data_IF_388307050524
#
_entry.id   IF_388307050524
#
_cell.length_a   1.000
_cell.length_b   1.000
_cell.length_c   1.000
_cell.angle_alpha   90.00
_cell.angle_beta   90.00
_cell.angle_gamma   90.00
#
_symmetry.space_group_name_H-M   'P 1'
#
loop_
_entity.id
_entity.type
_entity.pdbx_description
1 polymer ?
#
# COMPACT_ATOMS: atom_id res chain seq x y z
N UNK A 1 10.45 -9.23 0.52
CA UNK A 1 10.05 -7.83 -0.43
C UNK A 1 9.93 -6.61 0.57
N UNK A 2 10.55 -5.65 -0.16
CA UNK A 2 10.25 -4.38 0.52
C UNK A 2 9.76 -3.30 -0.66
N UNK A 3 9.43 -2.02 -0.08
CA UNK A 3 9.03 -1.08 -0.62
C UNK A 3 10.40 -0.36 -0.63
N UNK A 4 10.71 0.20 -1.98
CA UNK A 4 11.55 1.01 -2.58
C UNK A 4 11.59 1.73 -3.22
N UNK A 5 12.44 3.08 -3.51
CA UNK A 5 12.04 4.16 -4.05
C UNK A 5 12.40 4.03 -5.91
N UNK A 6 11.34 3.94 -6.80
CA UNK A 6 12.29 4.15 -8.17
C UNK A 6 13.77 4.32 -8.65
N UNK A 7 13.95 5.73 -8.33
CA UNK A 7 15.00 6.20 -8.42
C UNK A 7 16.05 5.87 -7.88
N UNK A 8 15.94 4.81 -6.99
CA UNK A 8 17.16 3.96 -5.84
C UNK A 8 16.91 2.28 -6.70
N UNK A 9 16.14 2.00 -7.56
CA UNK A 9 16.07 0.80 -7.52
C UNK A 9 17.73 0.21 -8.80
N UNK A 10 17.99 -0.60 -8.46
CA UNK A 10 19.20 -1.41 -9.23
C UNK A 10 18.88 -1.97 -9.47
N UNK A 11 18.67 -1.96 -10.96
CA UNK A 11 17.85 -2.54 -12.45
C UNK A 11 19.22 -3.18 -13.25
N UNK A 12 19.61 -4.50 -13.58
CA UNK A 12 20.20 -4.24 -14.85
C UNK A 12 19.46 -4.05 -16.29
N UNK A 13 20.63 -3.20 -16.70
CA UNK A 13 19.72 -2.79 -18.10
C UNK A 13 19.60 -4.04 -19.18
N UNK A 14 18.76 -3.76 -20.31
CA UNK A 14 18.48 -4.74 -21.09
C UNK A 14 17.47 -4.38 -22.25
N UNK A 15 16.93 -5.60 -23.07
CA UNK A 15 15.50 -4.77 -23.79
C UNK A 15 14.04 -5.00 -23.00
N UNK A 16 13.29 -3.81 -23.20
CA UNK A 16 12.73 -3.78 -22.82
C UNK A 16 11.17 -4.14 -23.80
N UNK A 17 10.18 -5.00 -23.08
CA UNK A 17 9.08 -5.18 -23.98
C UNK A 17 7.51 -4.95 -22.81
N UNK A 18 6.84 -4.71 -23.18
CA UNK A 18 5.41 -4.09 -22.59
C UNK A 18 4.73 -5.31 -23.19
N UNK A 19 3.45 -5.33 -22.82
CA UNK A 19 1.97 -6.16 -22.97
C UNK A 19 1.14 -5.40 -22.55
N UNK A 20 0.55 -4.61 -23.55
CA UNK A 20 -0.87 -3.83 -23.32
C UNK A 20 -1.99 -4.91 -23.27
N UNK A 21 -2.52 -4.76 -22.23
CA UNK A 21 -4.10 -5.20 -22.24
C UNK A 21 -5.32 -4.34 -23.32
N UNK A 22 -5.38 -5.26 -23.75
CA UNK A 22 -6.93 -4.68 -24.83
C UNK A 22 -8.57 -5.92 -24.88
N UNK A 23 -9.39 -5.05 -24.85
CA UNK A 23 -10.46 -5.45 -25.12
C UNK A 23 -10.66 -6.35 -26.52
N UNK A 24 -10.82 -7.48 -26.61
CA UNK A 24 -11.47 -8.37 -28.09
C UNK A 24 -12.77 -7.76 -28.24
N UNK A 25 -13.66 -6.91 -27.43
CA UNK A 25 -14.66 -6.37 -28.13
C UNK A 25 -14.66 -5.80 -29.05
N UNK A 26 -15.74 -5.68 -30.29
CA UNK A 26 -16.39 -5.35 -30.93
C UNK A 26 -16.83 -3.59 -30.60
N UNK A 27 -16.58 -2.75 -30.69
CA UNK A 27 -16.93 -1.41 -30.53
C UNK A 27 -18.47 -1.85 -31.13
N UNK A 28 -19.53 -2.08 -30.81
CA UNK A 28 -20.72 -1.68 -31.10
C UNK A 28 -20.99 -0.46 -30.46
N UNK A 29 -21.60 0.75 -30.98
CA UNK A 29 -21.73 1.58 -30.57
C UNK A 29 -22.94 1.63 -29.15
N UNK A 30 -22.32 2.51 -27.80
CA UNK A 30 -22.67 2.59 -26.91
C UNK A 30 -22.94 1.46 -25.84
N UNK A 31 -22.71 0.30 -25.91
CA UNK A 31 -22.70 -0.61 -24.44
C UNK A 31 -21.83 -1.33 -23.68
N UNK A 32 -21.73 -0.78 -22.76
CA UNK A 32 -20.71 -0.78 -21.33
C UNK A 32 -21.10 -2.23 -21.46
N UNK A 33 -19.68 -2.84 -20.59
CA UNK A 33 -20.00 -4.40 -20.47
C UNK A 33 -21.55 -4.90 -19.74
N UNK A 34 -22.14 -5.81 -20.79
CA UNK A 34 -23.12 -6.53 -20.83
C UNK A 34 -23.37 -7.72 -18.90
N UNK A 35 -22.16 -8.00 -18.28
CA UNK A 35 -22.12 -8.43 -17.45
C UNK A 35 -22.71 -7.13 -16.33
N UNK A 36 -23.55 -7.75 -15.32
CA UNK A 36 -24.39 -6.43 -14.19
C UNK A 36 -23.48 -5.70 -13.44
N UNK A 37 -23.56 -4.38 -13.77
CA UNK A 37 -22.52 -3.52 -12.85
C UNK A 37 -22.73 -3.30 -11.35
N UNK A 38 -21.82 -3.23 -10.70
CA UNK A 38 -22.02 -3.26 -8.94
C UNK A 38 -21.42 -2.21 -8.96
N UNK A 39 -21.39 -1.67 -7.53
CA UNK A 39 -21.79 -0.65 -7.26
C UNK A 39 -19.67 -0.38 -6.69
N UNK A 40 -19.32 0.51 -7.13
CA UNK A 40 -17.65 0.58 -6.36
C UNK A 40 -18.41 0.94 -5.03
N UNK A 41 -16.76 0.58 -4.41
CA UNK A 41 -16.43 0.51 -2.86
C UNK A 41 -16.44 1.95 -2.59
N UNK A 42 -16.05 2.44 -1.23
CA UNK A 42 -16.20 3.98 -0.82
C UNK A 42 -15.04 4.48 -0.92
N UNK A 43 -13.66 3.44 -1.12
CA UNK A 43 -12.39 4.23 -1.36
C UNK A 43 -12.44 4.87 -2.69
N UNK A 44 -12.75 3.46 -3.67
CA UNK A 44 -13.02 3.93 -5.03
C UNK A 44 -13.43 4.98 -5.40
N UNK A 45 -14.83 5.60 -5.26
CA UNK A 45 -15.67 6.39 -5.31
C UNK A 45 -15.10 7.56 -5.11
N UNK A 46 -14.25 7.42 -3.89
CA UNK A 46 -13.71 8.84 -3.28
C UNK A 46 -12.52 8.90 -4.31
N UNK A 47 -11.71 8.53 -4.42
CA UNK A 47 -10.56 8.44 -5.06
C UNK A 47 -10.87 8.70 -6.56
N UNK A 48 -11.86 8.04 -7.20
CA UNK A 48 -12.17 8.25 -8.91
C UNK A 48 -12.90 9.95 -8.56
N UNK A 49 -13.32 10.67 -8.02
CA UNK A 49 -13.64 11.82 -7.66
C UNK A 49 -12.44 12.85 -7.31
N UNK A 50 -11.64 12.68 -6.90
CA UNK A 50 -10.82 13.06 -6.30
C UNK A 50 -9.98 13.63 -7.77
N UNK A 51 -9.45 12.12 -8.67
CA UNK A 51 -8.97 12.37 -10.06
C UNK A 51 -9.87 13.33 -11.15
N UNK A 52 -11.24 12.88 -10.85
CA UNK A 52 -12.57 13.91 -11.60
C UNK A 52 -11.66 15.14 -11.67
N UNK A 53 -11.79 15.94 -10.48
CA UNK A 53 -12.11 17.65 -10.05
C UNK A 53 -11.01 17.72 -10.38
N UNK A 54 -9.73 17.16 -9.84
CA UNK A 54 -8.48 17.46 -10.22
C UNK A 54 -8.38 17.60 -12.12
N UNK A 55 -9.08 16.72 -12.79
CA UNK A 55 -8.62 17.05 -13.88
C UNK A 55 -9.58 17.96 -14.46
N UNK A 56 -10.34 18.23 -13.96
CA UNK A 56 -11.15 19.42 -14.98
C UNK A 56 -10.87 20.82 -14.89
N UNK A 57 -9.55 20.97 -13.65
CA UNK A 57 -8.83 22.08 -13.53
C UNK A 57 -7.37 21.78 -13.88
N UNK A 58 -6.93 21.03 -14.90
CA UNK A 58 -5.93 20.60 -15.35
C UNK A 58 -4.91 20.11 -14.69
N UNK A 59 -5.24 19.66 -13.57
CA UNK A 59 -4.32 19.35 -12.01
C UNK A 59 -4.05 17.78 -12.30
N UNK A 60 -3.02 17.03 -12.34
CA UNK A 60 -2.14 15.79 -12.50
C UNK A 60 -2.38 15.85 -10.90
N UNK A 61 -3.19 14.61 -10.31
CA UNK A 61 -2.83 13.98 -8.84
C UNK A 61 -2.52 12.38 -9.30
N UNK A 62 -1.73 12.12 -9.70
CA UNK A 62 -1.25 11.14 -10.26
C UNK A 62 -0.15 10.35 -9.16
N UNK A 63 -0.59 8.98 -8.92
CA UNK A 63 -0.14 8.23 -7.90
C UNK A 63 -0.50 7.00 -8.40
N UNK A 64 0.67 5.86 -8.31
CA UNK A 64 0.73 4.83 -8.48
C UNK A 64 1.39 3.71 -7.49
N UNK A 65 1.00 2.14 -7.60
CA UNK A 65 1.72 1.18 -6.91
C UNK A 65 2.28 0.66 -7.85
N UNK A 66 3.37 0.23 -7.44
CA UNK A 66 3.86 -0.84 -8.64
C UNK A 66 5.40 -1.93 -8.12
N UNK A 67 5.30 -2.80 -8.41
CA UNK A 67 6.37 -4.09 -8.21
C UNK A 67 7.26 -4.27 -9.18
N UNK A 68 8.65 -4.86 -8.76
CA UNK A 68 9.55 -5.11 -9.77
C UNK A 68 10.54 -6.46 -9.13
N UNK A 69 10.38 -7.71 -10.21
CA UNK A 69 10.75 -9.09 -9.89
C UNK A 69 11.37 -9.93 -10.54
N UNK A 70 12.54 -10.69 -10.15
CA UNK A 70 12.91 -11.21 -11.36
C UNK A 70 12.60 -12.44 -11.33
N UNK A 71 12.39 -13.30 -12.80
CA UNK A 71 12.49 -14.18 -13.34
C UNK A 71 13.63 -15.15 -13.88
N UNK A 72 14.16 -16.15 -13.40
CA UNK A 72 15.26 -16.75 -13.24
C UNK A 72 15.65 -17.21 -14.82
N UNK A 73 17.19 -16.73 -15.47
CA UNK A 73 17.41 -16.76 -16.99
C UNK A 73 16.54 -16.04 -18.30
N UNK A 74 17.02 -16.50 -19.37
CA UNK A 74 16.29 -16.10 -20.30
C UNK A 74 15.04 -16.03 -20.38
N UNK A 75 14.15 -14.67 -20.36
CA UNK A 75 13.22 -14.41 -20.68
C UNK A 75 12.46 -15.48 -21.58
N UNK A 76 11.25 -16.35 -21.24
CA UNK A 76 10.47 -17.35 -21.82
C UNK A 76 9.07 -16.53 -22.36
N UNK A 77 9.05 -15.69 -23.13
CA UNK A 77 7.77 -14.70 -23.54
C UNK A 77 6.49 -15.04 -23.64
N UNK A 78 6.81 -15.95 -24.42
CA UNK A 78 5.18 -16.99 -24.58
C UNK A 78 4.65 -17.37 -23.43
N UNK A 79 5.64 -17.58 -22.56
CA UNK A 79 5.18 -18.03 -20.92
C UNK A 79 4.66 -17.03 -20.14
N UNK A 80 5.48 -16.01 -20.58
CA UNK A 80 5.39 -14.76 -19.68
C UNK A 80 3.99 -13.77 -19.87
N UNK A 81 4.01 -13.95 -21.38
CA UNK A 81 2.56 -13.92 -21.96
C UNK A 81 1.26 -14.36 -21.13
N UNK A 82 1.36 -15.88 -21.31
CA UNK A 82 0.41 -16.39 -20.91
C UNK A 82 0.15 -15.98 -19.35
N UNK A 83 0.85 -16.43 -18.56
CA UNK A 83 0.85 -15.42 -16.96
C UNK A 83 0.29 -14.35 -16.99
N UNK A 84 0.87 -13.54 -17.67
CA UNK A 84 0.68 -11.86 -17.70
C UNK A 84 -1.35 -11.76 -17.91
N UNK A 85 -1.07 -12.75 -19.01
CA UNK A 85 -2.75 -12.63 -19.15
C UNK A 85 -3.29 -13.54 -18.30
N UNK A 86 -2.99 -14.77 -17.77
CA UNK A 86 -3.88 -15.41 -16.70
C UNK A 86 -4.02 -15.00 -15.41
N UNK A 87 -2.89 -13.76 -14.57
CA UNK A 87 -3.23 -12.47 -13.76
C UNK A 87 -4.58 -11.63 -14.04
N UNK A 88 -4.62 -11.04 -15.21
CA UNK A 88 -5.84 -10.48 -15.80
C UNK A 88 -6.88 -11.21 -15.67
N UNK A 89 -6.91 -12.25 -16.08
CA UNK A 89 -8.06 -12.96 -16.55
C UNK A 89 -8.62 -13.68 -15.09
N UNK A 90 -7.59 -14.07 -14.09
CA UNK A 90 -8.33 -14.34 -12.62
C UNK A 90 -8.72 -13.60 -11.47
N UNK A 91 -8.36 -11.77 -11.71
CA UNK A 91 -8.57 -10.99 -11.04
C UNK A 91 -9.58 -9.84 -11.85
N UNK A 92 -10.77 -9.73 -11.41
CA UNK A 92 -11.68 -9.51 -12.50
C UNK A 92 -11.49 -7.77 -12.11
N UNK A 93 -11.11 -7.14 -11.37
CA UNK A 93 -10.43 -6.22 -10.51
C UNK A 93 -9.73 -5.41 -11.39
N UNK A 94 -8.94 -5.94 -12.67
CA UNK A 94 -8.30 -5.79 -13.31
C UNK A 94 -8.40 -5.80 -14.69
N UNK A 95 -9.73 -5.59 -15.18
CA UNK A 95 -11.00 -6.03 -16.28
C UNK A 95 -11.70 -4.67 -15.95
N UNK A 96 -11.78 -4.11 -14.87
CA UNK A 96 -13.28 -3.32 -14.57
C UNK A 96 -12.93 -2.11 -15.20
N UNK A 97 -13.53 -1.55 -15.74
CA UNK A 97 -14.46 -0.10 -16.34
C UNK A 97 -14.95 0.61 -15.65
N UNK A 98 -14.38 1.62 -15.06
CA UNK A 98 -15.49 2.25 -13.82
C UNK A 98 -16.08 3.61 -14.58
N UNK A 99 -17.23 3.91 -14.26
CA UNK A 99 -18.70 4.99 -14.83
C UNK A 99 -19.62 5.51 -13.71
N UNK A 100 -19.61 6.72 -13.41
CA UNK A 100 -20.88 7.19 -13.18
C UNK A 100 -21.74 7.27 -13.62
N UNK A 101 -22.86 6.48 -12.94
CA UNK A 101 -23.92 5.88 -13.38
C UNK A 101 -25.09 6.92 -12.26
N UNK A 102 -26.30 7.99 -12.53
CA UNK A 102 -27.09 8.70 -11.99
C UNK A 102 -26.22 9.34 -10.50
N UNK A 103 -25.17 9.60 -10.53
CA UNK A 103 -23.97 10.13 -9.50
C UNK A 103 -23.03 9.23 -8.93
N UNK A 104 -23.70 7.88 -8.93
CA UNK A 104 -22.76 6.94 -8.21
C UNK A 104 -21.73 6.30 -9.27
N UNK A 105 -20.83 6.13 -8.48
CA UNK A 105 -19.70 5.31 -9.23
C UNK A 105 -20.16 3.58 -9.21
N UNK A 106 -20.18 2.95 -10.65
CA UNK A 106 -20.10 1.79 -10.63
C UNK A 106 -18.68 1.10 -11.25
N UNK A 107 -19.17 -0.36 -11.42
CA UNK A 107 -17.97 -1.05 -12.15
C UNK A 107 -18.75 -2.00 -12.93
N UNK A 108 -17.89 -2.57 -14.14
CA UNK A 108 -18.35 -3.37 -14.82
C UNK A 108 -16.84 -4.35 -15.33
N UNK A 109 -16.63 -5.66 -15.16
CA UNK A 109 -15.58 -6.32 -15.77
C UNK A 109 -15.81 -6.82 -16.97
N UNK A 110 -14.70 -6.79 -17.86
CA UNK A 110 -14.87 -7.43 -19.22
C UNK A 110 -14.60 -8.90 -18.85
N UNK A 111 -15.60 -9.43 -19.59
CA UNK A 111 -15.52 -10.80 -19.44
C UNK A 111 -14.11 -11.50 -20.11
N UNK A 112 -13.47 -12.32 -19.31
CA UNK A 112 -12.06 -13.21 -18.77
C UNK A 112 -11.71 -13.62 -20.46
N UNK A 113 -12.65 -13.57 -21.39
CA UNK A 113 -12.72 -14.47 -22.98
C UNK A 113 -12.07 -13.46 -24.00
N UNK A 114 -12.71 -11.92 -23.18
CA UNK A 114 -12.79 -10.77 -23.88
C UNK A 114 -11.61 -10.17 -23.90
N UNK A 115 -10.49 -10.55 -23.46
CA UNK A 115 -8.96 -10.14 -23.11
C UNK A 115 -8.25 -10.62 -23.83
N UNK A 116 -7.14 -9.52 -24.08
CA UNK A 116 -5.65 -10.02 -25.00
C UNK A 116 -5.07 -9.18 -24.71
N UNK A 117 -3.52 -9.74 -25.42
CA UNK A 117 -2.40 -8.71 -24.87
C UNK A 117 -1.68 -8.26 -26.23
N UNK A 118 -1.68 -7.13 -26.81
CA UNK A 118 -0.44 -7.06 -27.65
C UNK A 118 0.71 -6.34 -27.55
N UNK A 119 1.99 -6.64 -27.57
CA UNK A 119 3.42 -6.73 -27.70
C UNK A 119 3.80 -5.64 -28.32
N UNK A 120 4.91 -5.06 -27.23
CA UNK A 120 5.09 -3.52 -27.47
C UNK A 120 6.61 -3.98 -27.13
N UNK A 121 7.57 -3.78 -28.40
CA UNK A 121 8.98 -3.44 -28.17
C UNK A 121 9.16 -2.07 -27.62
N UNK A 122 9.84 -1.63 -26.71
CA UNK A 122 10.27 -0.70 -26.03
C UNK A 122 11.63 0.11 -26.41
N UNK A 123 12.42 -1.07 -27.04
CA UNK A 123 14.01 -0.95 -27.18
C UNK A 123 14.83 -1.12 -26.20
N UNK A 124 16.20 -0.97 -26.46
CA UNK A 124 17.06 -1.42 -25.73
C UNK A 124 17.42 -0.45 -24.96
N UNK A 125 18.05 -0.31 -23.58
CA UNK A 125 18.35 0.80 -23.08
C UNK A 125 20.06 0.26 -22.33
N UNK A 126 20.94 0.91 -22.50
CA UNK A 126 22.55 0.47 -21.65
C UNK A 126 22.57 0.70 -20.61
N UNK A 127 21.62 1.49 -19.77
CA UNK A 127 22.10 1.87 -18.27
C UNK A 127 21.11 1.83 -17.44
N UNK A 128 21.33 1.43 -16.44
CA UNK A 128 20.24 1.49 -15.44
C UNK A 128 19.72 2.94 -15.13
N UNK A 129 19.88 3.76 -15.16
CA UNK A 129 19.54 5.29 -15.22
C UNK A 129 18.39 5.73 -16.39
N UNK A 130 18.57 5.01 -17.81
CA UNK A 130 17.83 5.47 -18.42
C UNK A 130 16.72 4.37 -18.50
N UNK A 131 17.06 3.44 -17.73
CA UNK A 131 16.25 2.58 -17.78
C UNK A 131 14.60 2.68 -16.48
N UNK A 132 15.24 2.96 -15.36
CA UNK A 132 15.09 3.73 -14.48
C UNK A 132 13.96 4.93 -14.77
N UNK A 133 14.35 6.18 -15.70
CA UNK A 133 13.79 6.89 -16.13
C UNK A 133 12.63 6.77 -17.15
N UNK A 134 12.96 5.51 -18.52
CA UNK A 134 11.84 5.09 -18.73
C UNK A 134 10.80 4.80 -17.82
N UNK A 135 10.97 3.76 -17.07
CA UNK A 135 9.81 2.91 -16.13
C UNK A 135 9.42 4.07 -15.45
N UNK A 136 9.59 5.10 -14.93
CA UNK A 136 8.80 6.12 -14.32
C UNK A 136 8.51 7.10 -15.04
N UNK A 137 8.64 7.49 -16.33
CA UNK A 137 7.73 8.07 -17.26
C UNK A 137 6.80 7.12 -17.69
N UNK A 138 6.96 5.94 -18.17
CA UNK A 138 5.88 5.24 -18.55
C UNK A 138 4.69 4.87 -17.86
N UNK A 139 5.45 5.07 -16.40
CA UNK A 139 4.34 4.65 -14.84
C UNK A 139 2.88 5.40 -15.25
N UNK A 140 4.38 6.73 -14.97
CA UNK A 140 2.79 7.86 -14.80
C UNK A 140 2.41 8.48 -16.32
N UNK A 141 2.49 8.01 -17.62
CA UNK A 141 2.00 8.18 -18.58
C UNK A 141 0.61 7.21 -19.13
N UNK A 142 0.87 6.04 -18.55
CA UNK A 142 0.10 4.78 -18.82
C UNK A 142 -1.01 4.69 -17.72
N UNK A 143 -0.50 5.26 -16.37
CA UNK A 143 -1.22 4.81 -15.00
C UNK A 143 -2.68 6.10 -15.47
N UNK A 144 -3.57 5.94 -15.17
CA UNK A 144 -4.64 6.82 -15.72
C UNK A 144 -5.97 6.09 -14.97
N UNK A 145 -6.54 6.75 -13.82
CA UNK A 145 -7.57 6.65 -12.94
C UNK A 145 -9.18 6.31 -14.07
N UNK A 146 -8.96 7.46 -14.79
CA UNK A 146 -10.27 7.71 -15.74
C UNK A 146 -10.23 6.74 -17.16
N UNK A 147 -9.27 5.87 -17.60
CA UNK A 147 -9.17 5.38 -18.44
C UNK A 147 -9.00 3.61 -18.45
N UNK A 148 -9.16 3.01 -18.46
CA UNK A 148 -9.49 1.73 -19.04
C UNK A 148 -7.75 1.14 -19.86
N UNK A 149 -6.76 0.36 -19.70
CA UNK A 149 -6.40 -0.33 -18.37
C UNK A 149 -6.02 0.40 -17.59
N UNK A 150 -6.26 -0.20 -16.14
CA UNK A 150 -5.81 1.19 -14.91
C UNK A 150 -4.70 0.31 -14.22
N UNK A 151 -3.65 -0.57 -15.20
CA UNK A 151 -2.31 -1.05 -14.53
C UNK A 151 -1.17 -1.44 -16.13
N UNK A 152 -0.51 -1.65 -16.27
CA UNK A 152 0.53 -1.68 -16.89
C UNK A 152 1.61 -2.54 -17.19
N UNK A 153 2.20 -3.32 -17.79
CA UNK A 153 3.11 -4.61 -17.58
C UNK A 153 4.16 -4.70 -18.38
N UNK A 154 5.85 -4.68 -18.17
CA UNK A 154 6.88 -4.85 -18.52
C UNK A 154 7.62 -6.19 -17.69
N UNK A 155 8.73 -6.25 -19.59
CA UNK A 155 9.33 -7.02 -18.98
C UNK A 155 11.13 -6.18 -19.44
N UNK A 156 12.11 -6.68 -18.61
CA UNK A 156 13.97 -6.14 -18.82
C UNK A 156 14.28 -7.54 -19.79
N UNK A 157 13.98 -8.04 -20.83
CA UNK A 157 14.77 -9.21 -21.04
C UNK A 157 16.09 -9.38 -20.63
N UNK A 158 16.77 -10.12 -20.56
CA UNK A 158 18.40 -10.40 -20.51
C UNK A 158 18.46 -11.77 -21.29
N UNK A 159 20.01 -11.71 -22.02
CA UNK A 159 20.56 -12.78 -22.87
C UNK A 159 20.75 -13.89 -21.79
N UNK A 160 21.33 -13.26 -21.09
CA UNK A 160 21.74 -14.41 -19.25
C UNK A 160 21.66 -13.57 -18.66
N UNK A 161 21.34 -14.39 -17.50
CA UNK A 161 21.20 -14.31 -15.79
C UNK A 161 19.73 -14.09 -16.18
N UNK A 162 19.14 -13.69 -15.09
CA UNK A 162 17.55 -13.47 -14.60
C UNK A 162 17.18 -11.95 -15.88
N UNK A 163 15.92 -12.10 -15.92
CA UNK A 163 15.17 -10.95 -16.32
C UNK A 163 14.17 -10.40 -15.36
N UNK A 164 13.88 -9.16 -15.40
CA UNK A 164 12.89 -8.34 -14.43
C UNK A 164 11.40 -8.27 -15.41
N UNK A 165 11.13 -8.12 -14.62
CA UNK A 165 9.40 -8.22 -14.35
C UNK A 165 8.89 -7.12 -14.04
N UNK A 166 7.87 -6.03 -14.51
CA UNK A 166 7.67 -4.83 -13.82
C UNK A 166 6.35 -4.48 -14.00
N UNK A 167 5.22 -4.42 -13.22
CA UNK A 167 4.14 -4.05 -12.88
C UNK A 167 3.84 -2.48 -12.50
N UNK A 168 2.54 -2.01 -12.78
CA UNK A 168 2.37 -0.61 -12.27
C UNK A 168 1.05 -1.02 -12.18
N UNK A 169 0.58 0.08 -11.37
CA UNK A 169 -1.31 0.44 -10.98
C UNK A 169 -1.58 1.29 -10.16
N UNK A 170 -2.95 1.84 -10.83
CA UNK A 170 -3.74 2.44 -10.17
C UNK A 170 -4.10 2.33 -8.87
N UNK A 171 -4.16 2.91 -7.80
CA UNK A 171 -4.91 2.57 -6.45
C UNK A 171 -5.85 2.00 -6.67
N UNK A 172 -7.22 2.61 -7.49
CA UNK A 172 -8.01 2.23 -7.51
C UNK A 172 -8.61 0.63 -7.56
N UNK A 173 -7.49 -0.39 -8.39
CA UNK A 173 -7.42 -1.56 -8.27
C UNK A 173 -6.43 -2.57 -7.42
N UNK A 174 -5.72 -1.80 -6.64
CA UNK A 174 -4.65 -2.42 -5.77
C UNK A 174 -4.66 -1.82 -4.81
N UNK A 175 -3.61 -2.46 -3.94
CA UNK A 175 -3.48 -2.10 -2.41
C UNK A 175 -2.24 -2.97 -2.38
N UNK A 176 -1.09 -2.10 -0.84
CA UNK A 176 0.09 -2.87 -0.66
C UNK A 176 -0.29 -4.79 -0.62
N UNK A 177 -1.17 -4.88 -0.44
CA UNK A 177 -0.92 -6.46 0.07
C UNK A 177 -1.14 -7.08 -1.13
N UNK A 178 -1.92 -6.19 -2.72
CA UNK A 178 -1.86 -7.29 -3.70
C UNK A 178 -0.62 -7.42 -4.29
N UNK A 179 0.62 -6.41 -4.35
CA UNK A 179 1.66 -6.54 -4.66
C UNK A 179 2.40 -7.48 -4.59
N UNK A 180 2.45 -7.99 -3.34
CA UNK A 180 3.01 -9.95 -3.13
C UNK A 180 2.03 -10.70 -3.61
N UNK A 181 0.89 -10.50 -4.06
CA UNK A 181 -0.35 -11.53 -4.58
C UNK A 181 -0.20 -11.31 -6.14
N UNK A 182 0.15 -10.65 -6.66
CA UNK A 182 0.83 -9.93 -8.32
C UNK A 182 1.94 -11.49 -8.24
N UNK A 183 2.92 -10.83 -7.74
CA UNK A 183 4.63 -11.87 -8.00
C UNK A 183 4.13 -13.10 -7.91
N UNK A 184 3.51 -13.51 -6.78
CA UNK A 184 3.27 -15.05 -6.52
C UNK A 184 2.60 -16.04 -7.99
N UNK A 185 0.62 -14.88 -8.08
CA UNK A 185 0.50 -15.64 -9.49
C UNK A 185 1.16 -15.43 -10.42
N UNK A 186 2.02 -14.44 -10.94
CA UNK A 186 2.91 -14.49 -12.01
C UNK A 186 3.94 -15.20 -12.25
N UNK A 187 4.31 -15.50 -11.15
CA UNK A 187 5.94 -16.35 -10.72
C UNK A 187 5.40 -17.88 -11.07
N UNK A 188 4.40 -18.48 -10.38
CA UNK A 188 3.62 -19.53 -10.11
C UNK A 188 3.19 -19.98 -11.70
N UNK A 189 2.56 -19.27 -12.34
CA UNK A 189 1.44 -19.45 -13.57
C UNK A 189 3.35 -19.25 -14.75
N UNK A 190 3.86 -18.21 -14.72
CA UNK A 190 5.18 -18.60 -15.45
C UNK A 190 5.42 -19.81 -15.53
N UNK A 191 6.26 -20.35 -14.33
CA UNK A 191 6.62 -21.66 -14.15
C UNK A 191 6.08 -22.81 -14.30
N UNK A 192 4.44 -22.78 -14.04
CA UNK A 192 3.67 -23.75 -14.75
C UNK A 192 3.55 -23.68 -16.43
N UNK A 193 3.79 -22.80 -17.33
CA UNK A 193 3.38 -22.93 -18.91
C UNK A 193 4.73 -22.79 -19.30
N UNK A 194 6.15 -22.19 -18.86
CA UNK A 194 7.34 -22.86 -18.99
C UNK A 194 7.64 -24.50 -19.27
N UNK A 195 6.92 -25.05 -18.71
CA UNK A 195 6.67 -26.75 -18.89
C UNK A 195 5.49 -26.77 -19.08
N UNK A 196 4.75 -26.31 -19.92
CA UNK A 196 3.62 -26.74 -20.71
C UNK A 196 2.07 -27.26 -19.88
N UNK A 197 2.24 -26.65 -18.56
CA UNK A 197 1.19 -27.21 -17.38
C UNK A 197 0.40 -25.78 -17.31
N UNK A 198 -0.97 -26.50 -16.68
CA UNK A 198 -1.56 -24.66 -16.08
C UNK A 198 -1.40 -24.25 -14.82
N UNK A 199 -1.25 -22.94 -14.52
CA UNK A 199 -0.98 -23.28 -12.91
C UNK A 199 -2.03 -23.60 -11.75
N UNK A 200 -1.83 -23.79 -10.97
CA UNK A 200 -2.51 -24.11 -10.00
C UNK A 200 -2.24 -23.34 -8.93
N UNK A 201 -3.60 -22.34 -8.52
CA UNK A 201 -3.28 -21.73 -7.30
C UNK A 201 -4.40 -21.50 -6.71
N UNK A 202 -4.49 -20.88 -5.29
CA UNK A 202 -5.55 -20.96 -4.35
C UNK A 202 -6.91 -19.96 -5.26
N UNK A 203 -8.23 -20.27 -5.02
CA UNK A 203 -9.20 -19.38 -5.32
C UNK A 203 -8.97 -18.02 -4.90
N UNK A 204 -9.27 -16.93 -6.15
CA UNK A 204 -8.85 -15.19 -5.65
C UNK A 204 -10.51 -14.92 -5.44
N UNK A 205 -10.88 -14.51 -4.74
CA UNK A 205 -12.34 -13.98 -4.63
C UNK A 205 -12.65 -12.78 -5.09
N UNK A 206 -14.23 -12.34 -5.20
CA UNK A 206 -14.18 -11.54 -6.02
C UNK A 206 -14.12 -10.14 -5.41
N UNK A 207 -13.51 -9.25 -5.70
CA UNK A 207 -13.28 -7.32 -5.27
C UNK A 207 -14.63 -6.84 -5.31
N UNK A 208 -15.07 -7.48 -6.61
CA UNK A 208 -16.10 -6.56 -6.82
C UNK A 208 -17.79 -6.85 -6.09
N UNK A 209 -17.67 -8.45 -5.66
CA UNK A 209 -18.75 -8.13 -4.63
C UNK A 209 -18.21 -7.99 -3.08
N UNK A 210 -17.01 -8.07 -2.87
CA UNK A 210 -16.47 -7.26 -1.84
C UNK A 210 -17.28 -5.63 -1.38
N UNK A 211 -17.00 -5.11 -2.69
CA UNK A 211 -17.48 -3.71 -2.91
C UNK A 211 -18.76 -3.47 -2.71
N UNK A 212 -19.52 -4.25 -3.68
CA UNK A 212 -20.84 -3.76 -3.53
C UNK A 212 -21.84 -4.03 -2.08
N UNK A 213 -20.91 -5.33 -1.41
CA UNK A 213 -21.47 -5.66 -0.29
C UNK A 213 -21.24 -4.46 0.79
N UNK A 214 -20.39 -3.72 0.63
CA UNK A 214 -19.66 -2.74 1.57
C UNK A 214 -20.79 -1.94 1.09
N UNK A 215 -20.79 -1.39 -0.13
CA UNK A 215 -21.67 -0.45 -0.16
C UNK A 215 -22.75 -0.22 -0.39
N UNK A 216 -23.71 -1.31 -0.12
CA UNK A 216 -24.85 -1.96 0.03
C UNK A 216 -25.54 -1.55 1.49
N UNK A 217 -24.25 -2.12 2.91
CA UNK A 217 -24.62 -2.23 4.00
C UNK A 217 -24.33 -0.92 4.58
N UNK A 218 -23.11 -0.53 3.93
CA UNK A 218 -23.04 1.18 4.28
C UNK A 218 -23.39 2.37 4.51
N UNK A 219 -24.32 2.38 3.19
CA UNK A 219 -24.55 3.49 2.14
C UNK A 219 -26.14 4.40 3.06
N UNK A 220 -26.48 3.09 4.03
CA UNK A 220 -27.83 4.19 4.81
C UNK A 220 -27.33 4.40 6.35
N UNK A 221 -25.89 4.12 6.34
CA UNK A 221 -25.22 4.63 7.61
C UNK A 221 -25.96 6.13 7.81
N UNK A 222 -26.07 6.56 8.52
CA UNK A 222 -26.17 8.06 9.24
C UNK A 222 -25.25 8.44 10.03
N UNK A 223 -25.20 9.88 10.36
CA UNK A 223 -24.21 10.90 11.74
C UNK A 223 -24.51 9.77 13.17
N UNK A 224 -25.50 9.97 13.68
CA UNK A 224 -26.51 9.26 14.72
C UNK A 224 -26.12 8.22 15.31
N UNK A 225 -25.92 7.23 14.18
CA UNK A 225 -25.39 5.63 14.09
C UNK A 225 -24.64 5.40 15.40
N UNK A 226 -24.64 4.58 16.33
CA UNK A 226 -23.88 3.85 17.49
C UNK A 226 -22.44 2.85 16.63
N UNK A 227 -22.60 2.68 15.24
CA UNK A 227 -21.21 2.00 15.00
C UNK A 227 -20.34 3.33 14.70
N UNK A 228 -20.37 4.17 14.60
CA UNK A 228 -19.75 5.72 14.51
C UNK A 228 -19.38 6.17 15.93
N UNK A 229 -19.43 5.63 17.00
CA UNK A 229 -19.79 6.20 18.63
C UNK A 229 -17.95 6.42 19.28
N UNK A 230 -16.99 5.32 18.56
CA UNK A 230 -15.65 4.74 18.61
C UNK A 230 -15.32 6.35 17.75
N UNK A 231 -15.74 6.30 16.84
CA UNK A 231 -14.80 7.71 15.86
C UNK A 231 -15.63 8.89 16.20
N UNK A 232 -16.81 9.41 16.68
CA UNK A 232 -17.30 10.24 17.71
C UNK A 232 -16.23 10.61 18.96
N UNK A 233 -15.90 9.75 19.58
CA UNK A 233 -15.08 9.40 20.80
C UNK A 233 -13.68 9.64 20.24
N UNK A 234 -12.95 9.87 19.42
CA UNK A 234 -11.91 9.74 19.10
C UNK A 234 -11.82 11.50 18.28
N UNK A 235 -12.93 11.50 17.71
CA UNK A 235 -12.61 12.60 17.60
C UNK A 235 -12.90 14.12 18.51
N UNK A 236 -13.65 13.62 19.77
CA UNK A 236 -13.78 14.24 20.68
C UNK A 236 -12.55 14.43 21.80
N UNK A 237 -11.81 13.28 21.79
CA UNK A 237 -10.17 13.30 22.32
C UNK A 237 -9.22 14.19 21.55
N UNK A 238 -9.28 14.43 19.97
CA UNK A 238 -8.81 14.59 19.23
C UNK A 238 -8.47 16.25 18.83
N UNK A 239 -9.97 16.49 18.92
CA UNK A 239 -10.53 18.18 18.50
C UNK A 239 -11.10 18.17 16.85
N UNK A 240 -10.47 17.39 16.76
CA UNK A 240 -11.07 17.11 14.83
C UNK A 240 -11.01 16.02 14.31
N UNK A 241 -11.30 15.42 13.24
CA UNK A 241 -11.62 14.02 12.79
C UNK A 241 -10.13 13.44 12.73
N UNK A 242 -9.32 14.21 11.46
CA UNK A 242 -7.74 14.17 11.29
C UNK A 242 -7.37 13.85 12.46
N UNK A 243 -6.01 12.94 13.13
CA UNK A 243 -5.32 13.37 13.34
C UNK A 243 -3.96 13.40 12.56
N UNK A 244 -3.61 15.52 13.39
CA UNK A 244 -2.16 15.81 12.72
C UNK A 244 -0.98 15.11 13.33
N UNK A 245 -0.74 15.17 12.02
CA UNK A 245 0.93 14.54 12.22
C UNK A 245 2.24 15.87 13.00
N UNK A 246 3.06 15.01 14.40
CA UNK A 246 2.30 16.71 15.44
C UNK A 246 4.10 17.45 15.47
N UNK A 247 4.29 17.14 14.25
CA UNK A 247 5.88 17.70 13.85
C UNK A 247 6.39 18.90 12.69
N UNK A 248 6.69 19.60 12.62
CA UNK A 248 7.00 20.60 11.85
C UNK A 248 7.18 19.95 10.06
N UNK A 249 6.91 20.64 8.84
CA UNK A 249 7.29 19.96 8.00
C UNK A 249 7.64 21.44 6.98
N UNK A 250 7.43 22.74 7.75
CA UNK A 250 7.37 23.41 6.63
C UNK A 250 6.33 23.80 5.61
N UNK A 251 5.40 23.55 5.61
CA UNK A 251 4.29 23.90 4.94
C UNK A 251 3.41 25.29 5.15
N UNK A 252 2.87 25.11 3.91
CA UNK A 252 1.57 26.34 4.47
C UNK A 252 0.07 25.30 4.43
N UNK A 253 -0.76 25.75 4.67
CA UNK A 253 -2.35 25.29 4.91
C UNK A 253 -2.61 24.91 3.43
N UNK A 254 -3.14 24.07 3.20
CA UNK A 254 -3.90 23.92 1.73
C UNK A 254 -2.77 23.90 0.31
N UNK A 255 -1.76 24.02 1.17
CA UNK A 255 -0.75 23.94 -0.13
C UNK A 255 0.01 22.86 -0.86
N UNK A 256 0.40 22.24 -2.02
CA UNK A 256 0.71 21.10 -2.10
C UNK A 256 2.15 21.37 -2.54
N UNK A 257 3.01 20.41 -2.47
CA UNK A 257 4.46 20.79 -2.64
C UNK A 257 5.02 19.31 -3.45
N UNK A 258 6.07 18.99 -3.80
CA UNK A 258 6.94 17.89 -4.45
C UNK A 258 6.96 17.26 -3.27
N UNK A 259 7.25 15.79 -4.04
CA UNK A 259 7.70 14.84 -3.15
C UNK A 259 9.36 14.29 -2.71
N UNK A 260 9.68 13.78 -1.22
CA UNK A 260 10.71 12.90 -1.41
C UNK A 260 9.85 11.92 -1.15
N UNK A 261 11.23 10.42 -1.58
CA UNK A 261 10.37 9.06 -1.36
C UNK A 261 12.17 8.71 -0.53
N UNK A 262 12.09 8.38 0.23
CA UNK A 262 13.49 7.54 1.27
C UNK A 262 12.85 6.60 1.69
N UNK A 263 14.03 5.11 1.34
CA UNK A 263 13.98 4.23 2.23
C UNK A 263 15.21 3.90 3.42
N UNK A 264 14.86 3.33 4.61
CA UNK A 264 16.05 2.71 5.16
C UNK A 264 15.49 1.13 5.92
N UNK A 265 16.86 0.69 6.17
CA UNK A 265 16.71 0.06 7.02
C UNK A 265 16.46 -0.11 8.38
N UNK A 266 15.60 0.37 9.14
CA UNK A 266 16.10 0.36 10.89
C UNK A 266 16.54 -0.74 11.60
N UNK A 267 16.10 -1.76 11.09
CA UNK A 267 16.87 -2.96 12.15
C UNK A 267 17.58 -4.15 11.18
N UNK A 268 18.28 -4.90 11.44
CA UNK A 268 18.85 -5.99 11.25
C UNK A 268 17.67 -7.01 11.50
N UNK A 269 18.05 -8.18 10.89
CA UNK A 269 17.09 -9.55 11.33
C UNK A 269 17.46 -9.77 12.72
N UNK A 270 18.52 -9.88 13.31
CA UNK A 270 18.99 -10.22 14.56
C UNK A 270 17.95 -9.11 15.75
N UNK A 271 18.19 -8.16 15.48
CA UNK A 271 17.61 -6.92 15.92
C UNK A 271 15.92 -6.78 16.33
N UNK A 272 15.61 -7.64 14.62
CA UNK A 272 13.92 -7.44 14.31
C UNK A 272 13.54 -8.93 15.41
N UNK A 273 14.28 -9.67 15.32
CA UNK A 273 13.94 -11.06 16.03
C UNK A 273 14.00 -10.51 18.11
N UNK A 274 15.06 -9.86 18.10
CA UNK A 274 15.22 -9.61 19.87
C UNK A 274 14.03 -8.91 20.28
N UNK A 275 13.84 -7.58 19.63
CA UNK A 275 12.55 -6.91 19.44
C UNK A 275 10.81 -7.73 19.45
N UNK A 276 10.75 -8.54 18.74
CA UNK A 276 9.41 -9.28 18.47
C UNK A 276 9.49 -10.30 20.10
N UNK A 277 10.76 -10.70 20.27
CA UNK A 277 10.67 -11.06 21.84
C UNK A 277 10.37 -10.57 22.71
N UNK A 278 11.33 -9.32 22.71
CA UNK A 278 10.64 -8.39 23.47
C UNK A 278 9.58 -7.94 23.68
N UNK A 279 8.76 -7.52 22.74
CA UNK A 279 7.20 -7.20 22.91
C UNK A 279 6.17 -8.53 23.24
N UNK A 280 6.73 -9.87 22.69
CA UNK A 280 5.59 -11.02 23.27
C UNK A 280 5.72 -11.30 24.49
N UNK A 281 7.21 -11.12 25.39
CA UNK A 281 7.39 -10.83 26.84
C UNK A 281 6.28 -9.76 27.82
N UNK A 282 6.43 -8.77 27.01
CA UNK A 282 5.24 -7.64 27.27
C UNK A 282 3.88 -7.46 26.68
N UNK A 283 3.66 -9.20 26.36
CA UNK A 283 1.97 -9.54 26.06
C UNK A 283 1.89 -8.97 24.99
N UNK A 284 2.55 -8.28 23.97
CA UNK A 284 2.56 -8.01 22.79
C UNK A 284 2.63 -8.50 21.93
N UNK A 285 2.19 -8.08 20.15
CA UNK A 285 2.98 -8.48 18.95
C UNK A 285 3.91 -7.42 18.38
N UNK A 286 4.96 -7.70 17.58
CA UNK A 286 5.69 -6.96 16.90
C UNK A 286 5.61 -5.70 16.40
N UNK A 287 4.14 -5.17 15.73
CA UNK A 287 3.66 -4.03 15.15
C UNK A 287 3.34 -2.70 16.47
N UNK A 288 3.01 -3.30 17.54
CA UNK A 288 2.16 -2.75 18.83
C UNK A 288 3.86 -2.36 19.49
N UNK A 289 5.03 -2.75 19.71
CA UNK A 289 6.18 -2.76 19.70
C UNK A 289 6.82 -1.73 18.99
N UNK A 290 6.33 -1.73 17.58
CA UNK A 290 6.65 -0.63 16.41
C UNK A 290 6.03 0.40 16.60
N UNK A 291 4.67 0.53 16.74
CA UNK A 291 3.64 1.58 17.53
C UNK A 291 4.29 2.17 18.52
N UNK A 292 4.40 1.92 19.68
CA UNK A 292 5.26 2.07 20.87
C UNK A 292 6.09 3.01 20.27
N UNK A 293 7.35 2.42 20.16
CA UNK A 293 8.35 3.13 19.68
C UNK A 293 8.52 4.36 18.80
N UNK A 294 7.32 4.56 17.57
CA UNK A 294 6.54 5.62 16.58
C UNK A 294 6.39 6.62 17.27
N UNK A 295 5.52 6.43 18.60
CA UNK A 295 4.79 7.27 19.60
C UNK A 295 6.06 7.86 20.30
N UNK A 296 6.75 7.19 21.06
CA UNK A 296 8.03 7.29 21.79
C UNK A 296 8.98 8.86 20.81
N UNK A 297 9.30 7.88 19.28
CA UNK A 297 9.92 9.06 19.64
C UNK A 297 9.49 10.13 18.84
N UNK A 298 8.05 10.28 18.51
CA UNK A 298 7.50 11.63 18.19
C UNK A 298 7.37 12.38 19.22
N UNK A 299 7.05 11.76 20.14
CA UNK A 299 6.60 12.34 21.57
C UNK A 299 8.69 13.08 22.17
N UNK A 300 9.58 12.44 21.98
CA UNK A 300 10.96 12.87 22.07
C UNK A 300 11.05 14.03 21.41
N UNK A 301 10.76 13.91 19.86
CA UNK A 301 10.61 14.90 19.05
C UNK A 301 10.11 16.77 19.61
N UNK A 302 8.94 16.61 20.57
CA UNK A 302 8.38 17.52 21.31
C UNK A 302 6.90 17.24 20.55
N UNK A 303 6.20 15.98 20.52
CA UNK A 303 5.26 15.60 19.81
C UNK A 303 4.51 15.33 21.09
N UNK A 304 3.11 15.79 21.11
CA UNK A 304 1.97 15.05 22.87
C UNK A 304 1.94 14.10 23.81
N UNK A 305 2.29 14.01 24.55
CA UNK A 305 1.95 13.22 25.36
C UNK A 305 0.90 11.91 24.80
N UNK A 306 0.58 11.93 23.96
CA UNK A 306 -0.58 11.02 23.26
C UNK A 306 -0.15 10.80 21.70
N UNK A 307 -0.41 9.55 21.80
CA UNK A 307 0.08 8.72 20.40
C UNK A 307 -1.48 9.20 19.42
N UNK A 308 -1.89 9.69 18.78
CA UNK A 308 -2.95 9.99 17.87
C UNK A 308 -2.47 9.66 16.64
N UNK A 309 -3.17 8.77 15.92
CA UNK A 309 -3.10 8.25 14.22
C UNK A 309 -4.03 7.68 13.23
N UNK A 310 -4.29 7.70 11.96
CA UNK A 310 -4.36 6.53 11.52
C UNK A 310 -3.97 4.96 10.84
N UNK A 311 -4.68 4.18 10.78
CA UNK A 311 -3.73 3.01 10.84
C UNK A 311 -4.75 1.93 9.45
N UNK A 312 -4.10 1.68 8.65
CA UNK A 312 -5.11 0.70 7.34
C UNK A 312 -4.92 -0.85 8.09
N UNK A 313 -5.78 -1.28 7.57
CA UNK A 313 -6.11 -2.62 8.19
C UNK A 313 -6.66 -3.32 7.17
N UNK A 314 -6.19 -4.39 6.67
CA UNK A 314 -6.61 -5.49 5.72
C UNK A 314 -8.02 -5.72 5.85
N UNK A 315 -8.95 -6.04 5.06
CA UNK A 315 -10.22 -6.65 5.01
C UNK A 315 -10.17 -7.95 4.64
N UNK A 316 -9.15 -8.61 4.08
CA UNK A 316 -8.98 -9.66 3.30
C UNK A 316 -9.18 -10.86 4.20
N UNK A 317 -9.06 -10.64 5.86
CA UNK A 317 -9.21 -11.71 6.46
C UNK A 317 -10.49 -12.00 6.86
N UNK A 318 -11.20 -11.41 6.44
CA UNK A 318 -13.44 -11.55 6.53
C UNK A 318 -13.96 -12.24 5.68
N UNK A 319 -13.14 -12.44 4.54
CA UNK A 319 -13.56 -13.01 3.53
C UNK A 319 -12.75 -13.96 2.83
N UNK A 320 -13.08 -14.55 1.16
CA UNK A 320 -12.27 -15.30 0.71
C UNK A 320 -10.92 -14.87 -0.51
N UNK A 321 -10.65 -13.56 0.06
CA UNK A 321 -9.50 -12.30 -0.50
C UNK A 321 -8.57 -12.59 0.02
N UNK A 322 -7.61 -13.53 0.37
CA UNK A 322 -6.79 -13.35 1.27
C UNK A 322 -5.65 -13.36 -0.70
N UNK A 323 -5.96 -14.33 -1.46
CA UNK A 323 -5.16 -14.37 -2.93
C UNK A 323 -5.72 -13.20 -3.77
N UNK A 324 -6.59 -12.01 -3.23
CA UNK A 324 -7.19 -11.44 -4.32
C UNK A 324 -6.29 -10.01 -4.56
N UNK A 325 -6.20 -9.74 -5.48
CA UNK A 325 -6.24 -7.97 -5.96
C UNK A 325 -7.10 -6.81 -6.06
N UNK A 326 -7.09 -6.14 -5.65
CA UNK A 326 -7.96 -4.87 -4.86
C UNK A 326 -7.76 -4.07 -3.82
N UNK A 327 -8.47 -3.27 -3.81
CA UNK A 327 -8.20 -2.22 -2.16
C UNK A 327 -9.23 -2.64 -1.07
N UNK A 328 -8.61 -3.39 -0.63
CA UNK A 328 -9.17 -4.38 0.53
C UNK A 328 -8.83 -3.90 1.89
N UNK A 329 -8.31 -1.80 1.72
CA UNK A 329 -8.23 -1.60 3.11
C UNK A 329 -9.38 -0.79 3.74
N UNK A 330 -9.08 -0.85 4.47
CA UNK A 330 -9.94 0.23 5.88
C UNK A 330 -8.80 1.08 6.75
N UNK A 331 -9.12 2.03 7.01
CA UNK A 331 -8.58 2.80 7.54
C UNK A 331 -8.94 2.90 8.87
N UNK A 332 -8.01 2.75 10.11
CA UNK A 332 -9.41 3.56 11.68
C UNK A 332 -8.57 4.68 12.12
N UNK A 333 -9.39 5.17 13.26
CA UNK A 333 -8.04 6.04 14.14
C UNK A 333 -7.61 4.81 15.30
N UNK A 334 -6.16 5.46 15.95
CA UNK A 334 -5.79 4.78 16.78
C UNK A 334 -5.52 6.00 17.90
N UNK A 335 -5.40 5.74 19.14
CA UNK A 335 -4.34 6.26 20.17
C UNK A 335 -4.25 5.35 21.25
N UNK A 336 -3.22 6.14 22.15
CA UNK A 336 -2.62 5.55 23.33
C UNK A 336 -2.00 6.72 24.01
N UNK A 337 -1.61 6.77 25.21
CA UNK A 337 -0.27 7.66 26.10
C UNK A 337 0.72 6.98 26.02
N UNK A 338 1.47 8.20 26.08
CA UNK A 338 2.85 8.30 25.30
C UNK A 338 3.80 8.85 26.49
N UNK A 339 4.62 8.39 28.00
CA UNK A 339 4.83 9.09 29.00
C UNK A 339 6.52 8.77 28.52
N UNK A 340 7.23 10.32 29.01
CA UNK A 340 8.90 10.18 29.07
C UNK A 340 9.38 9.33 29.31
N UNK A 341 8.63 9.21 30.95
CA UNK A 341 9.50 7.80 31.83
C UNK A 341 8.69 6.49 32.05
N UNK A 342 7.40 6.44 30.84
CA UNK A 342 6.98 5.17 30.53
C UNK A 342 7.55 3.75 30.14
N UNK A 343 7.44 2.85 31.29
CA UNK A 343 7.61 1.42 30.93
C UNK A 343 7.67 1.04 29.72
N UNK A 344 8.36 0.11 28.76
CA UNK A 344 8.18 -0.45 27.31
C UNK A 344 6.70 -1.21 27.87
N UNK A 345 6.49 -2.01 29.06
CA UNK A 345 5.30 -3.03 29.41
C UNK A 345 3.91 -2.22 29.21
N UNK A 346 3.77 -1.12 30.20
CA UNK A 346 2.96 -0.11 29.81
C UNK A 346 2.71 0.28 28.61
N UNK A 347 3.72 0.85 27.63
CA UNK A 347 2.89 1.24 26.54
C UNK A 347 2.40 0.06 25.46
N UNK A 348 2.91 -1.16 25.60
CA UNK A 348 2.55 -2.17 25.00
C UNK A 348 0.76 -2.39 25.33
N UNK A 349 1.23 -2.09 27.00
CA UNK A 349 -0.57 -2.32 27.17
C UNK A 349 -1.26 -1.36 26.73
N UNK A 350 -1.16 0.12 26.62
CA UNK A 350 -1.83 1.26 26.34
C UNK A 350 -1.95 0.86 24.33
N UNK A 351 -1.13 0.53 23.81
CA UNK A 351 -0.94 0.03 22.41
C UNK A 351 -2.33 -0.64 21.98
N UNK A 352 -1.77 -1.86 22.60
CA UNK A 352 -3.17 -3.26 22.70
C UNK A 352 -4.74 -2.96 23.53
N UNK A 353 -4.54 -1.71 24.09
CA UNK A 353 -5.60 -1.50 24.51
C UNK A 353 -6.75 -0.58 23.49
N UNK A 354 -5.66 0.11 22.77
CA UNK A 354 -6.32 1.07 21.67
C UNK A 354 -6.40 0.55 20.53
N UNK A 355 -5.32 -0.64 20.11
CA UNK A 355 -5.87 -1.51 18.88
C UNK A 355 -7.25 -2.04 19.11
N UNK A 356 -7.48 -2.64 19.99
CA UNK A 356 -8.72 -3.25 20.86
C UNK A 356 -10.14 -2.59 20.45
N UNK A 357 -9.92 -1.37 21.00
CA UNK A 357 -11.06 -0.25 20.90
C UNK A 357 -11.14 -0.07 18.75
N UNK A 358 -10.04 -0.20 18.50
CA UNK A 358 -10.05 0.51 17.25
C UNK A 358 -10.47 -0.62 16.63
N UNK A 359 -10.20 -2.21 16.90
CA UNK A 359 -10.99 -3.11 15.63
C UNK A 359 -12.44 -3.18 15.75
N UNK A 360 -13.19 -2.91 17.12
CA UNK A 360 -14.35 -2.85 17.01
C UNK A 360 -15.09 -2.26 16.66
N UNK A 361 -15.12 -1.03 15.40
CA UNK A 361 -14.86 -0.02 14.25
C UNK A 361 -14.76 -0.72 12.94
N UNK A 362 -13.93 -1.96 13.09
CA UNK A 362 -13.17 -2.27 11.49
C UNK A 362 -14.30 -2.36 10.58
N UNK A 363 -15.38 -2.46 10.83
CA UNK A 363 -16.81 -2.65 9.81
C UNK A 363 -16.96 -1.68 9.05
N UNK A 364 -17.05 -0.20 10.04
CA UNK A 364 -17.32 1.18 9.35
C UNK A 364 -16.15 1.32 8.27
N UNK A 365 -16.71 1.65 7.02
CA UNK A 365 -15.85 2.29 6.13
C UNK A 365 -15.36 3.56 6.25
N UNK A 366 -14.16 3.70 6.27
CA UNK A 366 -13.39 5.42 6.53
C UNK A 366 -13.89 6.34 5.82
N UNK A 367 -14.03 6.19 4.49
CA UNK A 367 -14.89 7.41 3.92
C UNK A 367 -16.16 7.83 3.87
N UNK A 368 -16.66 6.76 4.51
CA UNK A 368 -18.44 6.88 5.01
C UNK A 368 -18.09 8.06 6.16
N UNK A 369 -17.47 7.20 7.37
CA UNK A 369 -17.26 7.95 8.70
C UNK A 369 -16.41 9.05 8.35
N UNK A 370 -15.59 10.00 7.38
CA UNK A 370 -15.28 10.61 7.17
C UNK A 370 -16.33 11.75 6.25
N UNK A 371 -17.24 11.30 5.37
CA UNK A 371 -18.29 11.98 4.73
C UNK A 371 -19.50 12.32 5.61
N UNK A 372 -19.91 11.27 6.89
CA UNK A 372 -20.50 12.07 7.78
C UNK A 372 -20.54 12.54 8.86
N UNK A 373 -18.88 12.58 9.29
CA UNK A 373 -18.53 13.16 10.27
C UNK A 373 -17.36 14.73 10.28
N UNK A 374 -17.34 14.53 8.98
CA UNK A 374 -16.38 15.91 8.69
C UNK A 374 -16.39 16.61 7.74
N UNK A 375 -18.01 16.41 7.01
CA UNK A 375 -18.75 16.84 6.03
C UNK A 375 -17.52 18.10 5.14
N UNK A 376 -16.93 18.82 6.00
CA UNK A 376 -16.89 20.54 5.56
C UNK A 376 -15.13 20.02 5.06
N UNK A 377 -14.74 18.98 5.08
CA UNK A 377 -13.23 18.59 4.47
C UNK A 377 -13.74 17.15 3.50
N UNK A 378 -14.49 16.67 3.11
CA UNK A 378 -15.02 16.16 1.86
C UNK A 378 -15.01 16.07 0.91
N UNK A 379 -15.23 17.21 0.20
CA UNK A 379 -15.02 18.10 -0.88
C UNK A 379 -13.06 18.15 -1.30
N UNK A 380 -12.79 18.47 0.11
CA UNK A 380 -10.86 18.52 -0.68
C UNK A 380 -10.78 17.33 -1.32
N UNK A 381 -10.01 17.48 -2.28
CA UNK A 381 -8.96 16.90 -3.34
C UNK A 381 -7.63 16.05 -2.11
N UNK A 382 -7.21 16.53 -1.17
CA UNK A 382 -6.32 15.91 -0.03
C UNK A 382 -6.63 16.46 1.16
N UNK A 383 -6.16 15.70 1.98
CA UNK A 383 -5.84 16.21 3.65
C UNK A 383 -5.77 17.51 3.82
N UNK A 384 -7.28 17.73 5.09
CA UNK A 384 -6.87 19.25 4.97
C UNK A 384 -5.81 19.75 5.68
N UNK A 385 -4.82 18.78 5.91
CA UNK A 385 -3.03 18.87 6.68
C UNK A 385 -2.68 17.82 6.53
N UNK A 386 -1.02 17.48 7.33
CA UNK A 386 -0.48 16.97 7.35
C UNK A 386 -1.16 16.01 8.41
N UNK A 387 -1.78 14.72 8.27
CA UNK A 387 -2.03 13.22 8.82
C UNK A 387 -0.92 12.41 9.28
N UNK A 388 -1.16 12.14 10.33
CA UNK A 388 -0.46 10.95 11.19
C UNK A 388 -0.85 9.65 11.13
N UNK A 389 -0.24 8.94 9.67
CA UNK A 389 -0.56 7.85 9.60
C UNK A 389 0.58 6.78 9.82
N UNK A 390 0.13 5.27 10.45
CA UNK A 390 0.83 4.16 10.67
C UNK A 390 0.89 3.07 9.55
N UNK A 391 1.58 2.51 9.01
CA UNK A 391 1.52 1.50 8.53
C UNK A 391 2.19 0.40 8.24
N UNK A 392 1.35 -1.22 8.87
CA UNK A 392 2.89 -2.01 8.63
C UNK A 392 2.36 -3.25 8.00
N UNK A 393 3.63 -4.01 7.39
CA UNK A 393 3.01 -5.45 6.77
C UNK A 393 4.00 -6.16 7.14
N UNK A 394 3.66 -7.44 7.67
CA UNK A 394 4.37 -8.59 7.56
C UNK A 394 5.09 -9.34 6.24
N UNK A 395 6.23 -8.81 5.40
CA UNK A 395 6.06 -9.70 4.16
C UNK A 395 6.39 -11.53 4.09
N UNK A 396 6.77 -11.31 5.45
CA UNK A 396 7.07 -12.97 5.27
C UNK A 396 6.18 -13.66 5.29
N UNK A 397 4.66 -13.57 5.61
CA UNK A 397 3.73 -14.19 5.71
C UNK A 397 2.19 -14.06 4.67
N UNK A 398 3.23 -13.19 3.54
CA UNK A 398 2.64 -12.88 2.07
C UNK A 398 2.74 -14.35 1.41
N UNK A 399 1.60 -14.88 0.28
CA UNK A 399 1.78 -15.66 -0.54
C UNK A 399 3.46 -15.64 -1.34
N UNK A 400 4.03 -17.31 -1.71
CA UNK A 400 5.04 -17.28 -1.81
C UNK A 400 6.36 -16.29 -1.11
N UNK A 401 6.14 -15.76 0.05
CA UNK A 401 7.37 -15.55 0.41
C UNK A 401 8.82 -16.25 0.89
N UNK A 402 8.44 -17.43 0.96
CA UNK A 402 9.93 -18.68 0.82
C UNK A 402 10.47 -18.41 -0.32
N UNK A 403 10.17 -17.79 -1.16
CA UNK A 403 10.75 -17.70 -2.90
C UNK A 403 11.31 -16.12 -3.07
N UNK A 404 10.67 -15.34 -2.04
CA UNK A 404 11.36 -13.62 -2.21
C UNK A 404 12.82 -13.61 -2.18
N UNK A 405 13.63 -14.91 -1.41
CA UNK A 405 15.27 -14.44 -1.63
C UNK A 405 15.87 -14.83 -3.20
N UNK A 406 14.78 -15.22 -4.21
CA UNK A 406 14.96 -15.84 -5.29
C UNK A 406 14.34 -14.54 -6.45
N UNK A 407 13.33 -14.56 -6.32
CA UNK A 407 12.13 -13.27 -6.80
C UNK A 407 12.71 -12.49 -6.54
N UNK A 408 13.37 -11.67 -5.58
CA UNK A 408 13.90 -10.21 -5.13
C UNK A 408 12.75 -9.31 -5.87
N UNK A 409 11.58 -9.53 -4.80
CA UNK A 409 10.01 -8.31 -4.77
C UNK A 409 10.61 -7.29 -4.53
N UNK A 410 10.15 -6.39 -5.34
CA UNK A 410 10.44 -4.85 -4.40
C UNK A 410 8.88 -4.19 -4.66
N UNK A 411 8.56 -3.75 -4.28
CA UNK A 411 7.55 -2.87 -3.91
C UNK A 411 7.84 -1.29 -4.34
N UNK A 412 7.17 -0.63 -5.19
CA UNK A 412 7.51 0.81 -5.92
C UNK A 412 5.89 1.90 -5.05
N UNK A 413 6.16 2.85 -4.89
CA UNK A 413 4.85 3.82 -4.42
C UNK A 413 5.61 5.13 -4.67
N UNK A 414 4.69 5.65 -5.52
CA UNK A 414 4.83 7.81 -5.50
C UNK A 414 4.00 8.03 -5.86
N UNK A 415 4.21 9.42 -5.72
CA UNK A 415 2.41 10.42 -6.01
C UNK A 415 3.42 11.75 -6.19
N UNK A 416 2.62 12.23 -7.15
CA UNK A 416 3.29 14.06 -7.87
C UNK A 416 3.56 14.77 -7.15
N UNK A 417 2.63 14.69 -5.60
CA UNK A 417 2.23 16.31 -4.95
C UNK A 417 2.09 15.12 -3.48
N UNK A 418 2.37 16.05 -2.35
CA UNK A 418 1.74 15.89 -0.89
C UNK A 418 1.58 16.84 -0.17
N UNK A 419 0.89 16.66 0.47
CA UNK A 419 0.51 17.85 1.82
C UNK A 419 1.19 17.68 3.11
N UNK A 420 1.89 16.73 3.24
CA UNK A 420 2.44 15.62 4.39
C UNK A 420 3.38 15.01 4.40
N UNK A 421 3.00 13.32 5.35
CA UNK A 421 4.12 12.60 5.16
C UNK A 421 3.53 11.27 5.67
N UNK A 422 3.61 10.34 4.96
CA UNK A 422 3.32 8.77 4.97
C UNK A 422 4.55 7.64 5.28
N UNK A 423 4.77 6.93 5.93
CA UNK A 423 5.68 5.97 6.55
C UNK A 423 5.07 4.60 6.73
N UNK A 424 5.71 3.41 5.71
CA UNK A 424 5.53 2.25 5.51
C UNK A 424 6.07 1.51 5.94
N UNK A 425 5.93 0.72 7.30
CA UNK A 425 6.75 -0.29 7.68
C UNK A 425 6.73 -1.28 7.36
N UNK A 426 7.76 -2.14 6.88
CA UNK A 426 7.97 -3.47 5.89
C UNK A 426 9.07 -4.80 7.10
N UNK A 427 8.54 -5.58 7.46
CA UNK A 427 9.37 -6.73 7.81
C UNK A 427 9.34 -7.53 7.03
N UNK A 428 10.58 -7.95 6.70
CA UNK A 428 11.11 -9.18 5.85
C UNK A 428 12.01 -9.72 6.69
N UNK A 429 12.82 -11.11 5.62
CA UNK A 429 13.62 -11.97 6.10
C UNK A 429 15.22 -11.44 6.81
N UNK A 430 14.96 -10.07 5.99
CA UNK A 430 16.28 -9.11 6.10
C UNK A 430 16.78 -8.10 7.26
N UNK A 431 15.01 -7.92 8.13
CA UNK A 431 15.10 -7.03 9.18
C UNK A 431 13.91 -6.09 8.93
N UNK A 432 13.46 -4.75 9.54
CA UNK A 432 12.63 -4.33 9.24
C UNK A 432 12.93 -2.85 8.64
N UNK A 433 12.49 -2.40 7.64
CA UNK A 433 12.24 -1.43 7.00
C UNK A 433 11.46 -0.34 6.91
N UNK A 434 11.80 0.69 6.73
CA UNK A 434 10.65 1.94 6.62
C UNK A 434 10.76 2.70 5.39
N UNK A 435 9.68 3.12 4.47
CA UNK A 435 10.06 3.92 3.51
C UNK A 435 8.85 5.20 3.52
N UNK A 436 9.44 6.12 3.52
CA UNK A 436 8.80 7.41 3.71
C UNK A 436 8.46 8.41 2.30
N UNK A 437 7.23 8.69 2.12
CA UNK A 437 6.81 9.90 1.10
C UNK A 437 6.63 11.02 1.73
N UNK A 438 7.02 12.01 1.94
CA UNK A 438 7.30 13.18 2.63
C UNK A 438 7.31 14.84 1.63
N UNK A 439 6.38 15.60 2.24
CA UNK A 439 7.04 17.17 0.98
C UNK A 439 8.26 17.44 1.13
N UNK A 440 8.54 17.50 0.17
CA UNK A 440 10.12 18.27 -0.23
C UNK A 440 10.60 19.63 0.36
N UNK A 441 10.36 20.05 1.44
CA UNK A 441 11.06 21.03 2.04
C UNK A 441 11.96 21.16 2.76
N UNK A 442 12.83 21.97 3.21
CA UNK A 442 14.14 21.65 4.21
C UNK A 442 13.63 21.52 5.54
N UNK A 443 12.85 21.61 5.84
CA UNK A 443 11.85 21.27 7.17
C UNK A 443 12.04 20.11 7.32
N UNK A 444 11.08 19.14 6.77
CA UNK A 444 10.30 18.17 6.62
C UNK A 444 11.67 17.26 6.12
N UNK A 445 12.27 17.48 5.36
CA UNK A 445 13.24 16.47 5.29
C UNK A 445 14.29 16.42 6.76
N UNK A 446 14.66 17.59 7.65
CA UNK A 446 15.17 17.48 8.63
C UNK A 446 14.44 16.88 9.62
N UNK A 447 13.65 16.91 9.25
CA UNK A 447 12.16 16.28 10.51
C UNK A 447 12.09 14.90 10.57
N UNK A 448 11.71 14.36 9.15
CA UNK A 448 12.01 13.21 8.93
C UNK A 448 13.21 12.31 9.14
N UNK A 449 14.30 12.79 9.00
CA UNK A 449 15.66 12.55 9.11
C UNK A 449 15.74 12.33 10.78
N UNK A 450 15.54 13.27 11.77
CA UNK A 450 15.48 13.18 13.02
C UNK A 450 14.23 12.14 13.54
N UNK A 451 13.40 12.31 13.16
CA UNK A 451 12.05 11.02 13.50
C UNK A 451 12.89 9.40 13.42
N UNK A 452 13.93 9.32 11.77
CA UNK A 452 14.31 7.89 11.70
C UNK A 452 15.31 8.03 12.45
N UNK A 453 16.23 8.70 12.67
CA UNK A 453 17.32 8.42 13.62
C UNK A 453 16.65 7.71 15.25
N UNK A 454 15.88 8.78 15.90
CA UNK A 454 14.86 8.93 17.02
C UNK A 454 14.51 7.16 17.19
N UNK A 455 13.86 7.35 16.00
CA UNK A 455 12.87 5.92 16.13
C UNK A 455 13.82 4.41 16.16
N UNK A 456 15.11 4.73 15.21
CA UNK A 456 16.38 3.80 15.04
C UNK A 456 16.80 3.55 16.48
N UNK A 457 17.24 4.48 16.96
CA UNK A 457 17.91 4.42 18.47
C UNK A 457 16.89 3.82 19.57
N UNK A 458 15.24 4.36 19.64
CA UNK A 458 14.61 3.43 20.33
C UNK A 458 14.23 2.10 20.32
N UNK A 459 14.34 1.79 18.78
CA UNK A 459 14.13 0.32 18.63
C UNK A 459 15.19 -0.60 18.74
N UNK A 460 16.55 -0.04 18.80
CA UNK A 460 17.55 -0.45 19.33
C UNK A 460 17.58 -0.82 21.02
N UNK A 461 17.52 -0.23 21.46
CA UNK A 461 17.58 0.10 22.84
C UNK A 461 15.92 -1.10 23.23
N UNK A 462 15.45 -0.93 22.75
CA UNK A 462 14.49 -1.66 23.36
C UNK A 462 14.42 -3.79 22.81
N UNK A 463 15.43 -3.55 21.84
CA UNK A 463 15.72 -4.73 21.14
C UNK A 463 16.89 -5.15 22.44
N UNK A 464 18.14 -4.33 22.49
CA UNK A 464 19.16 -4.30 23.78
C UNK A 464 18.78 -5.24 25.14
N UNK A 465 17.71 -4.40 25.24
CA UNK A 465 17.48 -4.57 26.47
C UNK A 465 17.39 -5.76 27.09
N UNK A 466 16.51 -7.05 25.95
CA UNK A 466 16.46 -7.88 25.68
C UNK A 466 17.44 -8.80 25.84
N UNK A 467 18.53 -8.59 25.16
CA UNK A 467 19.71 -8.85 25.18
C UNK A 467 20.56 -9.76 26.07
N UNK A 468 20.55 -8.00 27.02
CA UNK A 468 20.87 -8.24 28.41
C UNK A 468 20.96 -8.96 29.63
N UNK A 469 19.29 -8.88 29.40
CA UNK A 469 18.45 -9.63 30.61
C UNK A 469 18.44 -11.15 30.08
N UNK A 470 19.45 -11.70 28.97
CA UNK A 470 19.34 -13.35 28.34
C UNK A 470 20.80 -14.02 28.80
N UNK A 471 21.85 -12.96 28.68
CA UNK A 471 22.91 -13.20 29.37
C UNK A 471 22.77 -13.43 30.96
N UNK A 472 23.35 -15.45 31.25
CA UNK A 472 23.45 -15.31 31.73
C UNK A 472 24.61 -14.62 32.91
N UNK A 473 23.97 -14.28 34.21
CA UNK A 473 24.97 -13.74 34.99
C UNK A 473 26.44 -14.31 35.16
N UNK A 474 27.23 -14.18 34.39
CA UNK A 474 28.99 -14.86 35.03
C UNK A 474 28.74 -15.61 35.87
N UNK A 475 28.53 -16.52 36.29
CA UNK A 475 28.99 -17.20 38.24
C UNK A 475 30.36 -16.75 38.76
N UNK A 476 30.78 -15.66 39.12
CA UNK A 476 31.88 -15.38 39.57
C UNK A 476 31.98 -16.51 41.30
#
# INVERSE_FOLDING_TARGET
>A
MRQFPLEGLEIAPGRVVEWRLRSTRRSEEGGGPEGARKSASFNQDKHFSVVEEARKVNDSLASWLAVTFEVEGPLDRDALEAALLFLARRHEVLRCEFQRLAGDLSCGAIDADEIGLDVVEMGEFDTTAELRAFMSDSFQKQIDTLAWPLFMMGAVARETGSSTVYMAFDHIVSDGVSMPNVVNDIQTAYAAYKQGREPVLPVAGSYLDFAHEQRSRYLSLEADDERLDYWKSFMAGNGEFFPRFPLELGIEPGAMYPTMNEADRLLDARETEALETRCREAGGKFFMGLLASVGTALHTLGGPASYRGFMPVSERGRGPWTHSVGWFVNTLPIEFAVGKDQEFDELIAGVRAGFGAMMGSLEVPFIRAWELLAPEHFALRTWPYPVNFFSYMDMRRTPGAEHHPQWQPTAHVWASAANGTCSWFQRDVSGLHMNSIYVDTPEARRTMREVREVLTQTLLATSRAEALRREPAAVS
#
